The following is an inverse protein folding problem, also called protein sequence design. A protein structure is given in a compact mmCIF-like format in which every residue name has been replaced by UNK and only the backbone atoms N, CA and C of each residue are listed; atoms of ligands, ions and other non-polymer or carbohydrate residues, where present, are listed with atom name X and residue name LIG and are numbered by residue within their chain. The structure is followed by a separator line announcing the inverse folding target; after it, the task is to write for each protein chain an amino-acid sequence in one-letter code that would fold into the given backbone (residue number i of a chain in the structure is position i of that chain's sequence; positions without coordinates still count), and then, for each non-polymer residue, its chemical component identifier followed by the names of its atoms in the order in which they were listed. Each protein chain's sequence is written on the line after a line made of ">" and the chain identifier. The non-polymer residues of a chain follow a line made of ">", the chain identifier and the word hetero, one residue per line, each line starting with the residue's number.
data_IF_401968753606
#
_entry.id   IF_401968753606
#
_cell.length_a   1.000
_cell.length_b   1.000
_cell.length_c   1.000
_cell.angle_alpha   90.00
_cell.angle_beta   90.00
_cell.angle_gamma   90.00
#
_symmetry.space_group_name_H-M   'P 1'
#
loop_
_entity.id
_entity.type
_entity.pdbx_description
1 polymer ?
#
# COMPACT_ATOMS: atom_id res chain seq x y z
N UNK A 1 -35.58 9.00 -53.50
CA UNK A 1 -34.46 8.87 -53.38
C UNK A 1 -34.02 7.73 -52.53
N UNK A 2 -33.71 6.55 -53.37
CA UNK A 2 -33.41 4.96 -52.62
C UNK A 2 -32.23 4.86 -52.09
N UNK A 3 -31.54 5.53 -50.87
CA UNK A 3 -30.73 5.10 -50.28
C UNK A 3 -30.14 3.75 -50.54
N UNK A 4 -29.03 3.32 -50.90
CA UNK A 4 -28.48 1.80 -51.38
C UNK A 4 -27.83 1.40 -49.94
N UNK A 5 -28.36 0.69 -49.12
CA UNK A 5 -27.31 0.12 -47.80
C UNK A 5 -26.46 -0.68 -48.65
N UNK A 6 -25.43 -0.13 -48.11
CA UNK A 6 -23.67 -1.00 -48.46
C UNK A 6 -23.84 -1.76 -47.06
N UNK A 7 -24.33 -3.42 -47.45
CA UNK A 7 -23.84 -3.89 -46.16
C UNK A 7 -22.41 -4.46 -46.24
N UNK A 8 -21.76 -4.66 -44.99
CA UNK A 8 -20.54 -5.04 -44.71
C UNK A 8 -20.01 -5.82 -45.47
N UNK A 9 -18.39 -6.36 -46.07
CA UNK A 9 -17.93 -7.16 -46.71
C UNK A 9 -17.30 -8.28 -45.53
N UNK A 10 -17.47 -9.49 -45.96
CA UNK A 10 -16.60 -10.51 -45.46
C UNK A 10 -15.18 -10.03 -44.53
N UNK A 11 -14.57 -9.93 -45.95
CA UNK A 11 -13.33 -9.51 -46.21
C UNK A 11 -13.00 -8.48 -45.16
N UNK A 12 -13.45 -7.26 -44.96
CA UNK A 12 -13.90 -5.98 -44.02
C UNK A 12 -13.90 -6.48 -42.50
N UNK A 13 -14.94 -7.42 -42.35
CA UNK A 13 -14.68 -8.09 -41.05
C UNK A 13 -13.41 -8.66 -41.05
N UNK A 14 -13.20 -9.55 -41.62
CA UNK A 14 -12.08 -10.61 -41.13
C UNK A 14 -10.58 -9.45 -40.69
N UNK A 15 -10.30 -7.97 -41.67
CA UNK A 15 -9.42 -7.19 -41.81
C UNK A 15 -9.57 -6.29 -39.96
N UNK A 16 -10.91 -5.85 -39.74
CA UNK A 16 -11.50 -4.98 -38.65
C UNK A 16 -10.78 -6.23 -37.53
N UNK A 17 -11.52 -7.59 -37.29
CA UNK A 17 -11.23 -8.16 -36.08
C UNK A 17 -9.53 -8.41 -36.32
N UNK A 18 -8.69 -8.65 -37.04
CA UNK A 18 -8.00 -8.71 -37.26
C UNK A 18 -6.28 -7.43 -36.36
N UNK A 19 -7.05 -6.35 -36.69
CA UNK A 19 -6.55 -4.93 -36.57
C UNK A 19 -6.92 -4.72 -34.76
N UNK A 20 -8.06 -5.47 -34.44
CA UNK A 20 -8.47 -5.39 -33.07
C UNK A 20 -7.76 -6.18 -32.42
N UNK A 21 -7.10 -7.53 -32.54
CA UNK A 21 -6.42 -8.51 -32.42
C UNK A 21 -4.98 -8.00 -31.69
N UNK A 22 -4.65 -7.14 -32.95
CA UNK A 22 -2.97 -6.44 -32.62
C UNK A 22 -3.06 -5.77 -31.48
N UNK A 23 -4.01 -4.87 -31.94
CA UNK A 23 -4.48 -3.48 -30.63
C UNK A 23 -4.44 -4.12 -29.36
N UNK A 24 -5.41 -5.21 -28.81
CA UNK A 24 -5.75 -6.18 -28.00
C UNK A 24 -4.34 -6.58 -27.21
N UNK A 25 -3.45 -7.21 -28.28
CA UNK A 25 -1.87 -7.66 -27.76
C UNK A 25 -1.14 -6.49 -27.45
N UNK A 26 -1.03 -5.05 -27.72
CA UNK A 26 -0.53 -4.12 -26.93
C UNK A 26 -0.85 -3.55 -26.01
N UNK A 27 -2.11 -3.42 -25.95
CA UNK A 27 -2.80 -3.02 -24.99
C UNK A 27 -2.54 -3.45 -23.56
N UNK A 28 -3.15 -4.76 -23.70
CA UNK A 28 -3.11 -5.65 -21.75
C UNK A 28 -1.76 -5.61 -21.43
N UNK A 29 -0.81 -5.63 -21.39
CA UNK A 29 0.44 -5.77 -21.40
C UNK A 29 0.86 -4.68 -20.09
N UNK A 30 0.32 -3.17 -21.07
CA UNK A 30 0.51 -1.68 -20.84
C UNK A 30 -0.35 -1.90 -19.38
N UNK A 31 -1.27 -2.02 -19.65
CA UNK A 31 -2.64 -1.86 -18.42
C UNK A 31 -2.32 -3.06 -17.14
N UNK A 32 -1.74 -3.73 -17.12
CA UNK A 32 -1.29 -4.72 -15.71
C UNK A 32 -0.03 -3.83 -15.35
N UNK A 33 0.78 -3.43 -16.22
CA UNK A 33 2.04 -2.98 -15.29
C UNK A 33 1.52 -1.40 -14.80
N UNK A 34 0.31 -0.43 -15.25
CA UNK A 34 -0.38 0.48 -15.12
C UNK A 34 -0.99 0.44 -13.48
N UNK A 35 -1.35 -0.88 -13.49
CA UNK A 35 -2.28 -1.29 -12.25
C UNK A 35 -1.59 -1.90 -11.03
N UNK A 36 -0.03 -2.43 -11.89
CA UNK A 36 0.38 -2.74 -10.43
C UNK A 36 1.17 -1.60 -9.83
N UNK A 37 1.49 -0.44 -10.36
CA UNK A 37 2.38 0.83 -10.07
C UNK A 37 1.15 1.68 -9.32
N UNK A 38 -0.71 1.59 -9.64
CA UNK A 38 -1.35 2.23 -9.03
C UNK A 38 -1.39 1.47 -7.67
N UNK A 39 -1.67 -0.10 -7.98
CA UNK A 39 -1.82 -0.57 -6.45
C UNK A 39 -0.31 -0.34 -5.73
N UNK A 40 0.72 -0.57 -5.75
CA UNK A 40 2.01 0.14 -4.89
C UNK A 40 1.61 1.44 -4.45
N UNK A 41 0.89 2.38 -5.52
CA UNK A 41 1.09 3.55 -4.44
C UNK A 41 0.07 3.95 -3.89
N UNK A 42 -1.25 2.62 -3.87
CA UNK A 42 -2.11 3.22 -2.84
C UNK A 42 -1.95 2.22 -1.32
N UNK A 43 -1.22 1.21 -1.51
CA UNK A 43 -0.81 0.11 -0.73
C UNK A 43 -0.14 1.05 0.68
N UNK A 44 1.26 1.79 0.08
CA UNK A 44 2.25 2.61 0.55
C UNK A 44 1.57 3.59 1.17
N UNK A 45 0.85 4.57 0.33
CA UNK A 45 -0.16 5.66 0.66
C UNK A 45 -0.92 5.30 2.23
N UNK A 46 -1.81 3.90 1.99
CA UNK A 46 -2.18 3.44 2.97
C UNK A 46 -1.50 3.36 4.26
N UNK A 47 -0.49 2.73 4.32
CA UNK A 47 -0.13 2.55 5.06
C UNK A 47 0.82 3.91 5.90
N UNK A 48 1.28 4.96 5.42
CA UNK A 48 1.55 6.32 5.46
C UNK A 48 0.61 6.68 6.34
N UNK A 49 -0.74 6.91 5.90
CA UNK A 49 -2.27 7.14 6.55
C UNK A 49 -2.27 6.47 7.85
N UNK A 50 -1.83 5.32 7.98
CA UNK A 50 -1.97 4.59 8.61
C UNK A 50 -1.45 5.24 10.36
N UNK A 51 0.20 5.43 9.86
CA UNK A 51 1.19 5.82 10.47
C UNK A 51 1.02 7.11 10.97
N UNK A 52 0.46 8.29 10.43
CA UNK A 52 0.27 9.30 10.32
C UNK A 52 -0.59 9.30 11.56
N UNK A 53 -1.68 8.92 11.15
CA UNK A 53 -2.79 8.20 12.13
C UNK A 53 -2.38 7.87 13.48
N UNK A 54 -1.71 6.79 13.58
CA UNK A 54 -1.17 6.51 14.72
C UNK A 54 -0.70 7.63 15.63
N UNK A 55 0.53 8.27 14.95
CA UNK A 55 1.08 9.41 15.53
C UNK A 55 0.19 10.18 15.88
N UNK A 56 -1.29 10.86 15.59
CA UNK A 56 -2.03 11.53 15.40
C UNK A 56 -2.68 11.71 16.87
N UNK A 57 -3.21 10.55 17.08
CA UNK A 57 -3.50 9.56 18.19
C UNK A 57 -2.83 9.51 19.23
N UNK A 58 -1.20 9.49 19.10
CA UNK A 58 -0.81 9.59 20.25
C UNK A 58 -0.82 10.93 20.86
N UNK A 59 -0.81 11.70 20.09
CA UNK A 59 -1.22 13.56 20.78
C UNK A 59 -2.17 13.50 21.14
N UNK A 60 -2.92 13.27 20.88
CA UNK A 60 -4.40 13.38 20.84
C UNK A 60 -4.77 12.74 22.51
N UNK A 61 -4.27 11.90 22.84
CA UNK A 61 -4.88 11.07 23.97
C UNK A 61 -3.62 11.28 25.13
N UNK A 62 -2.74 11.42 24.68
CA UNK A 62 -1.78 12.17 25.78
C UNK A 62 -1.42 10.53 25.80
N UNK A 63 -1.12 9.15 25.10
CA UNK A 63 -0.28 7.66 25.17
C UNK A 63 0.15 7.33 24.24
N UNK A 64 0.82 6.08 24.94
CA UNK A 64 1.88 5.56 23.05
C UNK A 64 0.64 5.21 22.15
N UNK A 65 0.98 5.66 21.16
CA UNK A 65 -0.14 4.42 19.95
C UNK A 65 0.78 3.59 19.28
N UNK A 66 0.33 2.29 18.64
CA UNK A 66 1.71 1.54 17.56
C UNK A 66 0.60 1.09 16.58
N UNK A 67 1.55 0.94 15.58
CA UNK A 67 0.99 0.08 14.06
C UNK A 67 1.93 -1.11 14.46
N UNK A 68 1.01 -2.24 14.75
CA UNK A 68 1.29 -3.68 14.70
C UNK A 68 0.78 -4.84 13.42
N UNK A 69 1.36 -5.61 12.49
CA UNK A 69 1.04 -6.45 12.06
C UNK A 69 0.08 -7.61 13.27
N UNK A 70 -0.99 -7.85 12.88
CA UNK A 70 -1.85 -9.32 14.04
C UNK A 70 -1.34 -10.07 13.58
N UNK A 71 -0.59 -10.30 12.71
CA UNK A 71 0.08 -11.72 12.63
C UNK A 71 1.55 -11.51 12.68
N UNK A 72 2.61 -11.91 13.77
CA UNK A 72 3.87 -11.13 13.66
C UNK A 72 4.86 -11.22 12.69
N UNK A 73 4.81 -10.25 12.89
CA UNK A 73 6.41 -9.63 11.04
C UNK A 73 5.66 -9.37 9.87
N UNK A 74 4.44 -9.92 10.35
CA UNK A 74 3.50 -9.96 8.61
C UNK A 74 3.04 -8.71 7.91
N UNK A 75 4.14 -7.64 7.94
CA UNK A 75 3.94 -6.30 7.21
C UNK A 75 2.89 -6.05 6.06
N UNK A 76 2.82 -7.42 5.69
CA UNK A 76 1.85 -7.35 4.66
C UNK A 76 0.26 -7.66 4.85
N UNK A 77 0.13 -8.09 5.71
CA UNK A 77 -1.10 -8.81 6.27
C UNK A 77 -1.76 -7.82 7.07
N UNK A 78 -2.97 -7.89 7.67
CA UNK A 78 -3.73 -7.01 8.82
C UNK A 78 -2.96 -6.06 9.71
N UNK A 79 -2.99 -5.37 9.77
CA UNK A 79 -2.22 -4.21 10.47
C UNK A 79 -3.25 -3.59 11.75
N UNK A 80 -3.04 -3.16 12.97
CA UNK A 80 -3.76 -2.51 13.79
C UNK A 80 -3.32 -1.29 14.26
N UNK A 81 -3.78 -0.56 14.12
CA UNK A 81 -3.39 0.72 15.01
C UNK A 81 -4.12 0.71 16.29
N UNK A 82 -3.16 0.80 17.63
CA UNK A 82 -3.88 0.78 18.80
C UNK A 82 -3.36 1.19 19.77
N UNK A 83 -3.75 1.37 20.86
CA UNK A 83 -2.97 1.98 22.40
C UNK A 83 -2.20 0.67 23.01
N UNK A 84 -1.05 1.65 23.43
CA UNK A 84 -0.12 0.47 23.77
C UNK A 84 0.26 -1.02 23.53
N UNK A 85 1.18 -1.71 23.71
CA UNK A 85 1.76 -2.93 23.25
C UNK A 85 0.94 -3.95 23.83
N UNK A 86 -0.47 -3.78 24.41
CA UNK A 86 -1.54 -4.83 24.75
C UNK A 86 -2.07 -4.98 23.74
N UNK A 87 -2.19 -5.97 22.85
CA UNK A 87 -3.11 -6.54 22.05
C UNK A 87 -4.68 -6.97 22.46
N UNK A 88 -5.29 -5.99 22.55
CA UNK A 88 -6.42 -5.72 23.25
C UNK A 88 -7.98 -5.35 22.31
N UNK A 89 -8.87 -6.21 21.93
CA UNK A 89 -9.90 -5.42 20.92
C UNK A 89 -10.09 -4.26 21.07
N UNK A 90 -10.47 -3.97 22.79
CA UNK A 90 -10.89 -2.64 23.40
C UNK A 90 -9.62 -1.58 22.71
N UNK A 91 -8.18 -1.86 22.76
CA UNK A 91 -7.52 -0.55 22.71
C UNK A 91 -7.39 -0.63 20.78
N UNK A 92 -7.49 -1.25 19.73
CA UNK A 92 -7.77 -1.05 18.60
C UNK A 92 -8.51 0.11 17.93
N UNK A 93 -7.76 1.14 17.41
CA UNK A 93 -8.33 2.63 17.09
C UNK A 93 -8.29 1.91 15.52
N UNK A 94 -7.90 1.56 14.82
CA UNK A 94 -8.17 1.39 12.74
C UNK A 94 -7.35 -0.27 12.78
N UNK A 95 -7.83 -0.46 12.20
CA UNK A 95 -7.39 -1.44 11.09
C UNK A 95 -7.17 -1.13 9.42
N UNK A 96 -5.97 -1.40 9.03
CA UNK A 96 -5.91 -1.46 8.13
C UNK A 96 -6.05 -2.80 7.66
N UNK A 97 -6.85 -3.49 6.11
CA UNK A 97 -6.85 -4.27 5.03
C UNK A 97 -5.29 -4.97 4.99
N UNK A 98 -5.16 -6.07 4.82
CA UNK A 98 -3.80 -7.02 4.12
C UNK A 98 -4.26 -6.22 2.71
N UNK A 99 -2.57 -6.10 2.27
CA UNK A 99 -1.90 -5.49 0.75
C UNK A 99 -2.65 -6.79 -0.13
N UNK A 100 -2.60 -6.66 -1.29
CA UNK A 100 -2.89 -7.65 -2.17
C UNK A 100 -1.77 -8.25 -2.38
N UNK A 101 -2.16 -9.69 -3.08
CA UNK A 101 -1.09 -10.49 -3.08
C UNK A 101 -0.03 -10.51 -4.08
N UNK A 102 1.35 -10.79 -3.75
CA UNK A 102 1.98 -10.43 -4.34
C UNK A 102 3.27 -9.11 -3.74
N UNK A 103 2.85 -8.43 -2.87
CA UNK A 103 2.91 -7.19 -2.47
C UNK A 103 4.44 -7.99 -0.90
N UNK A 104 5.27 -7.27 -0.65
CA UNK A 104 6.18 -7.60 -0.23
C UNK A 104 7.00 -6.39 1.00
N UNK A 105 6.76 -6.50 2.25
CA UNK A 105 6.90 -5.49 2.99
C UNK A 105 7.88 -6.02 3.95
N UNK A 106 9.01 -5.16 4.14
CA UNK A 106 9.79 -5.22 5.33
C UNK A 106 10.74 -3.82 5.83
N UNK A 107 9.94 -3.76 7.29
CA UNK A 107 10.45 -2.52 8.16
C UNK A 107 11.69 -2.77 8.98
N UNK A 108 12.40 -2.18 8.46
CA UNK A 108 13.84 -2.11 9.41
C UNK A 108 14.23 -1.16 10.14
N UNK A 109 15.54 -0.95 11.31
CA UNK A 109 15.67 0.29 11.66
C UNK A 109 17.56 -0.06 11.34
N UNK A 110 17.69 0.93 12.02
CA UNK A 110 19.43 0.55 12.33
C UNK A 110 19.89 -0.64 13.66
N UNK A 111 18.72 -1.30 14.17
CA UNK A 111 18.21 -2.26 15.39
C UNK A 111 17.99 -3.59 14.95
N UNK A 112 17.83 -3.54 13.36
CA UNK A 112 17.61 -4.56 13.18
C UNK A 112 15.39 -4.65 12.46
N UNK A 113 14.92 -5.72 12.22
CA UNK A 113 13.91 -5.69 11.58
C UNK A 113 13.16 -5.20 12.75
N UNK A 114 11.73 -4.41 12.63
CA UNK A 114 10.57 -3.68 13.28
C UNK A 114 9.69 -4.45 13.15
N UNK A 115 9.07 -4.95 14.61
CA UNK A 115 7.73 -5.78 14.85
C UNK A 115 6.57 -4.98 15.14
N UNK A 116 7.16 -3.19 15.32
CA UNK A 116 5.70 -2.41 15.48
C UNK A 116 6.41 -1.33 15.47
N UNK A 117 5.34 -0.23 15.05
CA UNK A 117 6.00 1.23 15.00
C UNK A 117 5.47 2.16 16.18
N UNK A 118 5.93 2.08 17.32
CA UNK A 118 5.39 3.16 18.46
C UNK A 118 5.58 4.45 18.07
N UNK A 119 4.63 5.28 18.81
CA UNK A 119 4.61 7.03 18.66
C UNK A 119 4.47 6.92 20.52
N UNK A 120 5.00 7.93 20.62
CA UNK A 120 4.79 8.39 22.23
C UNK A 120 3.72 9.81 21.90
N UNK A 121 3.76 10.12 23.36
CA UNK A 121 2.35 11.26 23.33
C UNK A 121 2.71 12.53 22.86
N UNK A 122 4.52 12.92 22.31
CA UNK A 122 4.38 13.84 21.86
C UNK A 122 4.67 13.56 20.58
N UNK A 123 4.27 12.47 19.80
CA UNK A 123 4.39 12.23 18.31
C UNK A 123 5.59 11.94 17.84
N UNK A 124 6.57 11.97 18.81
CA UNK A 124 7.89 11.25 18.40
C UNK A 124 7.56 9.76 17.86
N UNK A 125 8.92 9.55 17.43
CA UNK A 125 9.03 7.72 17.22
C UNK A 125 9.30 7.36 18.75
N UNK A 126 9.27 6.22 19.49
CA UNK A 126 8.90 5.66 20.71
C UNK A 126 10.15 3.97 20.69
N UNK A 127 9.64 3.51 19.60
CA UNK A 127 10.07 2.13 19.05
C UNK A 127 9.85 1.97 17.35
N UNK A 128 11.11 1.10 16.58
CA UNK A 128 11.76 1.32 17.28
C UNK A 128 13.04 2.41 17.67
N UNK A 129 13.58 3.17 18.56
CA UNK A 129 14.63 3.53 19.23
C UNK A 129 15.14 4.41 17.91
N UNK A 130 15.50 4.39 16.88
CA UNK A 130 15.92 4.29 15.94
C UNK A 130 15.32 4.91 14.36
N UNK A 131 15.48 5.38 13.61
CA UNK A 131 14.43 5.92 12.52
C UNK A 131 14.43 4.42 11.92
N UNK A 132 12.93 4.47 10.83
CA UNK A 132 12.66 3.11 10.62
C UNK A 132 12.26 3.62 8.90
N UNK A 133 12.53 2.35 7.84
CA UNK A 133 12.42 2.19 6.59
C UNK A 133 11.93 1.16 6.51
N UNK A 134 10.65 1.37 5.64
CA UNK A 134 9.88 0.58 5.34
C UNK A 134 9.69 0.38 3.73
N UNK A 135 10.94 -0.50 3.36
CA UNK A 135 10.82 -1.33 2.00
C UNK A 135 9.48 -1.84 1.48
N UNK A 136 9.07 -1.34 0.74
CA UNK A 136 7.86 -1.80 -0.18
C UNK A 136 8.42 -2.20 -1.46
N UNK A 137 8.01 -3.46 -1.99
CA UNK A 137 8.18 -3.86 -3.46
C UNK A 137 6.63 -5.20 -3.63
N UNK A 138 6.47 -4.88 -5.37
CA UNK A 138 5.52 -5.36 -5.69
C UNK A 138 5.82 -5.46 -7.58
N UNK A 139 6.13 -6.66 -7.75
CA UNK A 139 6.87 -7.25 -9.13
C UNK A 139 7.99 -6.20 -9.00
N UNK A 140 8.33 -5.22 -10.07
CA UNK A 140 9.46 -4.56 -10.85
C UNK A 140 8.80 -3.08 -9.99
N UNK A 141 7.71 -2.91 -8.91
CA UNK A 141 7.79 -1.28 -8.09
C UNK A 141 8.26 -1.71 -6.95
N UNK A 142 8.93 -0.52 -6.72
CA UNK A 142 9.38 -0.07 -5.65
C UNK A 142 9.42 0.72 -4.80
N UNK A 143 8.86 0.87 -3.17
CA UNK A 143 8.43 2.36 -2.58
C UNK A 143 9.40 2.22 -1.44
N UNK A 144 9.43 3.66 -0.69
CA UNK A 144 10.13 3.24 0.41
C UNK A 144 9.05 4.49 1.04
N UNK A 145 9.12 3.79 2.36
CA UNK A 145 8.71 4.72 3.58
C UNK A 145 9.48 5.66 4.99
N UNK A 146 10.01 6.65 4.93
CA UNK A 146 10.49 6.75 5.99
C UNK A 146 9.92 6.92 7.52
N UNK A 147 10.23 6.89 8.54
CA UNK A 147 9.70 7.18 9.52
C UNK A 147 11.18 7.94 10.58
N UNK A 148 10.95 9.29 10.73
CA UNK A 148 12.04 9.78 11.39
C UNK A 148 12.14 9.62 12.83
N UNK A 149 13.27 9.55 13.86
CA UNK A 149 12.82 10.05 15.26
C UNK A 149 11.83 10.85 15.87
N UNK A 150 11.72 12.03 15.09
CA UNK A 150 10.60 12.87 15.23
C UNK A 150 9.25 12.58 15.14
N UNK A 151 8.97 11.51 14.69
CA UNK A 151 7.59 10.58 14.03
C UNK A 151 7.05 11.14 12.78
N UNK A 152 7.93 11.89 11.92
CA UNK A 152 7.76 12.19 10.75
C UNK A 152 7.78 11.45 9.81
N UNK A 153 6.67 10.92 8.84
CA UNK A 153 6.50 10.06 8.04
C UNK A 153 6.60 10.92 6.77
N UNK A 154 7.47 10.32 5.85
CA UNK A 154 7.85 10.72 4.25
C UNK A 154 8.17 9.94 3.18
N UNK A 155 7.92 9.48 2.03
CA UNK A 155 8.37 9.09 1.30
C UNK A 155 9.98 9.89 0.31
#
# INVERSE_FOLDING_TARGET
>A
MRFRDKGFTLIELMVSIAVLVVLIAVAIPSFVGIMARSNADAEISELSRALNYARIEAINRGVPVQVVPVVNNLWTGTLNVQVGQVANVASVLRVMPAMKDGAVVNVTSVNGPANNIEFNNLGALNFPTAAVVVGYTRGTQVRRLNVGLNGRVFQ
#
